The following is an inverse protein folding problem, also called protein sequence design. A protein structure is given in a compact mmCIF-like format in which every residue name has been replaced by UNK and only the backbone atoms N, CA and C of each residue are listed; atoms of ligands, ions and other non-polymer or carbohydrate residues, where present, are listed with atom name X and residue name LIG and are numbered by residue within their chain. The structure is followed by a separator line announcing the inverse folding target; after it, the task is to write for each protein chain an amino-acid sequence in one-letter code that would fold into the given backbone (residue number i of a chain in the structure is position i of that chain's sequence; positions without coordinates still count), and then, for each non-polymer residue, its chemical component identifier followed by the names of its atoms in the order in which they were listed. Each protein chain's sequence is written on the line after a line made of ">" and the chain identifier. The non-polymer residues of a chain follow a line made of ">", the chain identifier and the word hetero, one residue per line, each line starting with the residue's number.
data_IF_023739713828
#
_entry.id   IF_023739713828
#
_cell.length_a   1.000
_cell.length_b   1.000
_cell.length_c   1.000
_cell.angle_alpha   90.00
_cell.angle_beta   90.00
_cell.angle_gamma   90.00
#
_symmetry.space_group_name_H-M   'P 1'
#
loop_
_entity.id
_entity.type
_entity.pdbx_description
1 polymer ?
#
# COMPACT_ATOMS: atom_id res chain seq x y z
N UNK A 1 11.40 16.60 -33.03
CA UNK A 1 10.24 15.92 -32.15
C UNK A 1 10.88 16.47 -30.79
N UNK A 2 9.79 16.44 -29.64
CA UNK A 2 10.56 17.06 -28.34
C UNK A 2 10.79 15.50 -27.68
N UNK A 3 11.76 15.89 -26.46
CA UNK A 3 12.41 14.49 -26.09
C UNK A 3 11.06 13.95 -25.05
N UNK A 4 10.10 14.29 -25.07
CA UNK A 4 9.16 13.90 -24.38
C UNK A 4 7.72 12.73 -25.31
N UNK A 5 8.15 13.26 -27.07
CA UNK A 5 7.36 12.39 -27.77
C UNK A 5 8.31 10.96 -28.12
N UNK A 6 9.69 10.76 -28.11
CA UNK A 6 10.57 9.99 -27.74
C UNK A 6 10.32 9.28 -26.78
N UNK A 7 10.05 9.66 -25.30
CA UNK A 7 9.93 8.58 -24.56
C UNK A 7 8.15 7.59 -24.63
N UNK A 8 7.39 8.87 -25.11
CA UNK A 8 6.10 8.05 -25.30
C UNK A 8 6.13 6.55 -26.51
N UNK A 9 7.07 7.31 -27.66
CA UNK A 9 7.10 6.26 -28.55
C UNK A 9 7.91 4.75 -27.70
N UNK A 10 8.73 4.93 -27.00
CA UNK A 10 9.65 3.92 -26.50
C UNK A 10 8.54 3.36 -25.54
N UNK A 11 7.83 3.80 -24.95
CA UNK A 11 6.84 2.94 -24.21
C UNK A 11 5.71 2.03 -24.54
N UNK A 12 4.81 2.95 -26.14
CA UNK A 12 4.17 2.36 -27.06
C UNK A 12 5.24 1.36 -27.41
N UNK A 13 6.38 0.68 -27.95
CA UNK A 13 7.02 -0.25 -28.50
C UNK A 13 7.57 -0.83 -27.25
N UNK A 14 7.97 -0.65 -26.53
CA UNK A 14 8.29 -2.07 -25.55
C UNK A 14 6.81 -2.86 -24.81
N UNK A 15 7.47 -3.76 -24.64
CA UNK A 15 6.77 -4.85 -24.88
C UNK A 15 5.87 -4.57 -22.83
N UNK A 16 4.40 -5.01 -22.61
CA UNK A 16 3.93 -4.73 -21.69
C UNK A 16 4.78 -5.04 -20.08
N UNK A 17 5.05 -4.07 -19.36
CA UNK A 17 5.46 -4.54 -18.37
C UNK A 17 4.57 -5.72 -17.29
N UNK A 18 5.10 -7.05 -17.25
CA UNK A 18 3.97 -8.12 -16.23
C UNK A 18 4.11 -7.62 -15.31
N UNK A 19 2.66 -7.52 -14.71
CA UNK A 19 2.77 -7.09 -13.64
C UNK A 19 2.69 -7.97 -12.19
N UNK A 20 3.54 -7.81 -11.62
CA UNK A 20 3.78 -9.23 -10.34
C UNK A 20 2.25 -9.29 -10.08
N UNK A 21 1.70 -11.23 -9.80
CA UNK A 21 -0.09 -11.20 -8.68
C UNK A 21 0.26 -10.81 -7.80
N UNK A 22 -0.34 -9.72 -7.48
CA UNK A 22 -0.42 -9.44 -6.07
C UNK A 22 -1.16 -10.46 -5.18
N UNK A 23 -0.49 -10.61 -4.03
CA UNK A 23 -0.75 -11.62 -2.99
C UNK A 23 -2.42 -11.51 -2.52
N UNK A 24 -3.14 -12.65 -2.31
CA UNK A 24 -4.30 -12.47 -1.98
C UNK A 24 -4.73 -11.76 -1.14
N UNK A 25 -3.92 -11.78 0.43
CA UNK A 25 -4.34 -11.19 0.74
C UNK A 25 -4.41 -9.58 1.32
N UNK A 26 -4.22 -9.31 -0.04
CA UNK A 26 -3.80 -7.83 -0.38
C UNK A 26 -5.26 -7.38 -1.16
N UNK A 27 -6.09 -8.48 -1.57
CA UNK A 27 -7.03 -8.68 -2.05
C UNK A 27 -8.74 -8.34 -1.28
N UNK A 28 -9.53 -7.65 -1.33
CA UNK A 28 -11.02 -7.88 -0.92
C UNK A 28 -12.09 -8.14 -1.96
N UNK A 29 -13.18 -8.43 -1.46
CA UNK A 29 -14.35 -8.70 -2.72
C UNK A 29 -14.26 -8.15 -3.56
N UNK A 30 -14.80 -8.57 -5.00
CA UNK A 30 -14.92 -7.65 -6.22
C UNK A 30 -13.59 -7.20 -6.91
N UNK A 31 -12.57 -8.12 -6.50
CA UNK A 31 -10.94 -7.47 -6.95
C UNK A 31 -10.76 -5.94 -6.16
N UNK A 32 -11.52 -5.56 -4.95
CA UNK A 32 -11.44 -4.27 -4.25
C UNK A 32 -9.85 -4.48 -3.66
N UNK A 33 -8.82 -3.88 -3.52
CA UNK A 33 -7.42 -4.21 -2.83
C UNK A 33 -7.18 -3.48 -2.01
N UNK A 34 -6.60 -3.75 -1.07
CA UNK A 34 -5.90 -2.55 0.01
C UNK A 34 -5.14 -1.05 -0.48
N UNK A 35 -4.49 -1.18 -1.34
CA UNK A 35 -3.86 -0.17 -2.22
C UNK A 35 -4.79 0.82 -2.13
N UNK A 36 -5.94 0.24 -2.77
CA UNK A 36 -7.48 1.36 -3.17
C UNK A 36 -7.83 1.94 -2.33
N UNK A 37 -8.24 1.56 -0.78
CA UNK A 37 -8.29 2.06 0.41
C UNK A 37 -7.30 3.55 1.01
N UNK A 38 -6.50 3.09 0.27
CA UNK A 38 -5.45 3.85 1.17
C UNK A 38 -4.78 4.85 0.08
N UNK A 39 -5.19 4.64 -1.07
CA UNK A 39 -5.15 5.47 -1.77
C UNK A 39 -6.48 6.61 -1.94
N UNK A 40 -7.91 6.01 -1.97
CA UNK A 40 -9.06 6.76 -2.21
C UNK A 40 -9.21 7.57 -0.94
N UNK A 41 -8.51 7.52 0.57
CA UNK A 41 -8.94 8.23 1.81
C UNK A 41 -7.27 8.78 1.47
N UNK A 42 -6.76 8.73 0.76
CA UNK A 42 -5.41 9.38 0.91
C UNK A 42 -4.63 10.01 2.03
N UNK A 43 -4.66 8.48 3.01
CA UNK A 43 -3.49 8.46 3.43
C UNK A 43 -2.25 8.50 3.35
N UNK A 44 -1.62 9.16 4.66
CA UNK A 44 -0.49 9.21 4.84
C UNK A 44 0.46 8.16 4.90
N UNK A 45 1.52 8.14 4.78
CA UNK A 45 2.71 6.71 4.75
C UNK A 45 2.45 5.87 6.35
N UNK A 46 2.49 6.23 7.47
CA UNK A 46 2.13 5.64 8.55
C UNK A 46 0.96 5.02 8.64
N UNK A 47 -0.13 6.01 8.69
CA UNK A 47 -1.89 5.20 8.76
C UNK A 47 -1.96 4.27 7.42
N UNK A 48 -1.68 5.14 6.40
CA UNK A 48 -2.03 3.43 5.12
C UNK A 48 -1.77 2.95 5.22
N UNK A 49 0.23 2.31 5.68
CA UNK A 49 0.50 1.29 6.21
C UNK A 49 0.31 0.44 7.22
N UNK A 50 -0.44 1.25 8.30
CA UNK A 50 -1.25 0.46 9.31
C UNK A 50 -2.50 -0.22 8.93
N UNK A 51 -3.48 0.34 7.82
CA UNK A 51 -4.28 0.12 7.54
C UNK A 51 -4.26 -1.36 6.59
N UNK A 52 -2.80 -0.85 6.04
CA UNK A 52 -3.03 -1.95 4.84
C UNK A 52 -2.63 -3.57 5.75
N UNK A 53 -2.01 -3.10 6.93
CA UNK A 53 -1.62 -4.40 7.47
C UNK A 53 -3.05 -5.19 7.99
N UNK A 54 -3.59 -4.26 8.75
CA UNK A 54 -4.78 -4.18 9.08
C UNK A 54 -5.88 -5.17 8.35
N UNK A 55 -5.88 -4.81 6.81
CA UNK A 55 -7.07 -5.36 5.94
C UNK A 55 -6.47 -7.06 5.89
N UNK A 56 -4.60 -7.21 5.67
CA UNK A 56 -4.48 -8.47 4.90
C UNK A 56 -4.69 -9.16 6.61
N UNK A 57 -4.61 -9.02 7.60
CA UNK A 57 -4.01 -9.29 8.95
C UNK A 57 -5.17 -10.86 9.01
N UNK A 58 -6.07 -10.57 8.69
CA UNK A 58 -6.93 -11.85 8.44
C UNK A 58 -7.07 -12.87 7.82
N UNK A 59 -6.08 -12.72 6.49
CA UNK A 59 -5.81 -13.79 5.50
C UNK A 59 -4.59 -13.98 5.45
N UNK A 60 -3.70 -13.50 5.80
CA UNK A 60 -2.20 -13.64 6.03
C UNK A 60 -1.98 -14.86 7.12
N UNK A 61 -2.11 -16.02 7.06
CA UNK A 61 -1.54 -17.32 7.36
C UNK A 61 -1.70 -17.17 8.58
N UNK A 62 -1.05 -18.08 9.31
CA UNK A 62 -0.54 -18.86 10.33
C UNK A 62 -0.36 -19.14 11.92
N UNK A 63 -0.49 -17.13 12.24
CA UNK A 63 -0.62 -16.47 13.10
C UNK A 63 -2.29 -16.18 13.56
N UNK A 64 -2.94 -16.44 12.71
CA UNK A 64 -4.08 -15.49 12.78
C UNK A 64 -3.93 -13.84 12.39
N UNK A 65 -2.78 -13.14 11.84
CA UNK A 65 -3.12 -11.64 12.24
C UNK A 65 -1.94 -11.22 12.92
N UNK A 66 -1.55 -11.91 13.84
CA UNK A 66 -1.01 -11.28 15.32
C UNK A 66 0.13 -10.06 15.00
N UNK A 67 0.98 -10.77 14.06
CA UNK A 67 2.24 -10.44 12.92
C UNK A 67 2.00 -8.85 12.78
N UNK A 68 0.98 -9.53 11.96
CA UNK A 68 0.45 -8.31 11.08
C UNK A 68 -0.12 -6.83 12.04
N UNK A 69 -1.43 -7.37 13.41
CA UNK A 69 -1.88 -6.19 14.57
C UNK A 69 -0.09 -5.34 14.63
N UNK A 70 0.29 -6.43 14.94
CA UNK A 70 1.81 -5.67 15.90
C UNK A 70 2.29 -4.32 14.81
N UNK A 71 2.80 -5.25 13.63
CA UNK A 71 3.27 -4.28 12.42
C UNK A 71 2.31 -2.77 12.75
N UNK A 72 0.90 -2.69 12.32
CA UNK A 72 -0.14 -2.12 12.48
C UNK A 72 0.27 -1.43 13.39
N UNK A 73 0.06 -1.21 14.38
CA UNK A 73 0.33 -0.92 16.12
C UNK A 73 1.75 0.50 16.02
N UNK A 74 2.92 -0.43 15.40
CA UNK A 74 3.96 0.39 15.85
C UNK A 74 3.98 1.25 14.10
N UNK A 75 3.16 1.46 13.26
CA UNK A 75 3.04 2.54 12.55
C UNK A 75 2.26 3.57 12.67
N UNK A 76 1.20 3.17 13.91
CA UNK A 76 0.42 4.07 14.84
C UNK A 76 1.42 4.82 15.89
N UNK A 77 1.97 3.83 16.21
CA UNK A 77 2.92 4.41 17.26
C UNK A 77 3.92 5.74 16.28
N UNK A 78 4.59 5.35 15.68
CA UNK A 78 4.99 6.26 14.59
C UNK A 78 4.04 7.31 14.78
N UNK A 79 3.32 7.07 13.82
CA UNK A 79 2.49 8.21 13.50
C UNK A 79 2.11 9.42 14.96
N UNK A 80 1.53 8.47 15.62
CA UNK A 80 1.29 9.26 17.61
C UNK A 80 2.83 10.77 17.83
N UNK A 81 3.68 9.70 17.39
CA UNK A 81 5.38 10.39 17.89
C UNK A 81 5.58 11.33 16.64
N UNK A 82 5.14 11.43 15.53
CA UNK A 82 5.34 12.27 14.33
C UNK A 82 4.22 13.81 14.93
N UNK A 83 2.98 13.27 14.98
CA UNK A 83 2.03 14.50 15.07
C UNK A 83 2.62 15.47 16.63
N UNK A 84 3.19 14.49 17.84
CA UNK A 84 3.60 14.77 18.66
C UNK A 84 4.71 15.73 18.81
N UNK A 85 5.71 15.84 17.86
CA UNK A 85 6.61 16.50 17.55
C UNK A 85 6.43 17.72 16.79
N UNK A 86 5.38 17.65 15.52
CA UNK A 86 4.78 18.31 15.21
C UNK A 86 3.99 19.76 15.96
N UNK A 87 3.66 19.09 16.87
CA UNK A 87 2.66 19.99 17.91
C UNK A 87 3.32 20.72 19.09
N UNK A 88 4.51 20.26 19.47
CA UNK A 88 5.42 20.42 19.95
C UNK A 88 6.92 21.60 19.82
#
# INVERSE_FOLDING_TARGET
>A
MTQNDKIIKNLETMPPIELQEVPDYYKGKNGYMAKDVVSNFDLSYNIGTAVTYLLRSKNKHNDGGVEDIRKAINHLHFELDRLHNETV
#
